data_IF_564745872004
#
_entry.id   IF_564745872004
#
_cell.length_a   1.000
_cell.length_b   1.000
_cell.length_c   1.000
_cell.angle_alpha   90.00
_cell.angle_beta   90.00
_cell.angle_gamma   90.00
#
_symmetry.space_group_name_H-M   'P 1'
#
loop_
_entity.id
_entity.type
_entity.pdbx_description
1 polymer ?
#
# COMPACT_ATOMS: atom_id res chain seq x y z
N UNK A 1 -19.26 -1.54 7.49
CA UNK A 1 -18.22 -1.80 8.58
C UNK A 1 -17.79 -0.22 8.20
N UNK A 2 -16.65 0.04 8.48
CA UNK A 2 -15.86 1.49 7.66
C UNK A 2 -15.24 1.11 6.59
N UNK A 3 -14.90 1.33 5.77
CA UNK A 3 -14.61 1.19 4.44
C UNK A 3 -12.90 0.28 4.67
N UNK A 4 -12.73 -0.40 3.95
CA UNK A 4 -11.29 -0.35 3.80
C UNK A 4 -10.05 0.54 3.52
N UNK A 5 -9.18 0.51 3.92
CA UNK A 5 -8.07 0.94 3.84
C UNK A 5 -6.72 0.04 3.54
N UNK A 6 -6.35 0.51 1.64
CA UNK A 6 -5.19 -0.14 1.36
C UNK A 6 -4.08 0.77 1.90
N UNK A 7 -3.13 0.50 2.63
CA UNK A 7 -2.10 1.47 3.17
C UNK A 7 -0.58 1.25 2.49
N UNK A 8 -0.79 0.74 1.74
CA UNK A 8 0.06 0.29 0.70
C UNK A 8 -0.42 -0.69 -0.31
N UNK A 9 -0.09 0.11 -2.29
CA UNK A 9 -0.08 -0.48 -3.06
C UNK A 9 0.94 0.75 -4.32
N UNK A 10 1.12 -0.32 -5.58
CA UNK A 10 1.09 0.21 -6.65
C UNK A 10 0.01 -0.31 -7.62
N UNK A 11 -0.81 1.04 -7.94
CA UNK A 11 -1.95 0.77 -8.31
C UNK A 11 -2.23 0.72 -9.94
N UNK A 12 -0.83 1.64 -10.65
CA UNK A 12 -0.92 1.09 -11.69
C UNK A 12 -0.26 -0.11 -12.41
N UNK A 13 0.81 -0.74 -11.46
CA UNK A 13 0.90 -2.44 -11.83
C UNK A 13 -0.68 -3.03 -12.28
N UNK A 14 -1.73 -2.76 -12.02
CA UNK A 14 -2.74 -3.89 -12.41
C UNK A 14 -3.02 -3.95 -13.72
N UNK A 15 -2.11 -2.94 -14.68
CA UNK A 15 -1.71 -3.95 -15.74
C UNK A 15 -1.14 -5.17 -16.41
N UNK A 16 0.37 -5.25 -15.65
CA UNK A 16 1.00 -5.91 -15.03
C UNK A 16 0.76 -7.44 -14.34
N UNK A 17 -0.67 -7.62 -13.99
CA UNK A 17 -1.10 -8.37 -13.33
C UNK A 17 -1.02 -9.86 -13.86
N UNK A 18 -0.13 -10.88 -13.23
CA UNK A 18 0.20 -12.12 -14.05
C UNK A 18 1.30 -11.77 -14.64
N UNK A 19 1.87 -11.09 -15.17
CA UNK A 19 2.89 -10.81 -16.53
C UNK A 19 3.85 -11.32 -15.85
N UNK A 20 4.69 -11.50 -14.94
CA UNK A 20 5.89 -12.69 -14.70
C UNK A 20 5.32 -12.78 -12.92
N UNK A 21 5.77 -13.99 -13.02
CA UNK A 21 5.69 -15.08 -11.47
C UNK A 21 6.38 -15.58 -11.27
N UNK A 22 7.01 -16.63 -9.95
CA UNK A 22 7.37 -17.75 -9.82
C UNK A 22 8.92 -17.13 -10.37
N UNK A 23 9.28 -16.20 -9.64
CA UNK A 23 10.94 -15.75 -9.56
C UNK A 23 11.44 -15.01 -8.46
N UNK A 24 12.23 -14.84 -7.65
CA UNK A 24 13.23 -14.01 -6.67
C UNK A 24 12.55 -12.62 -6.70
N UNK A 25 12.59 -12.02 -5.87
CA UNK A 25 12.53 -10.64 -5.87
C UNK A 25 13.37 -9.62 -6.99
N UNK A 26 14.77 -9.88 -6.60
CA UNK A 26 15.86 -8.90 -7.58
C UNK A 26 15.81 -9.65 -8.77
N UNK A 27 15.26 -10.49 -9.09
CA UNK A 27 15.23 -11.34 -11.02
C UNK A 27 13.69 -10.81 -11.68
N UNK A 28 12.85 -10.60 -10.43
CA UNK A 28 11.70 -10.18 -11.00
C UNK A 28 11.66 -8.94 -11.42
N UNK A 29 12.00 -8.27 -10.43
CA UNK A 29 12.42 -6.49 -10.72
C UNK A 29 13.29 -6.41 -11.61
N UNK A 30 14.47 -6.92 -12.03
CA UNK A 30 15.54 -6.34 -12.98
C UNK A 30 15.31 -7.20 -14.42
N UNK A 31 14.68 -8.19 -14.16
CA UNK A 31 14.57 -8.79 -15.54
C UNK A 31 13.25 -8.45 -16.51
N UNK A 32 12.26 -8.75 -15.76
CA UNK A 32 11.27 -8.31 -16.01
C UNK A 32 10.12 -7.19 -16.16
N UNK A 33 10.36 -6.66 -14.77
CA UNK A 33 9.49 -5.75 -14.14
C UNK A 33 9.50 -4.58 -14.69
N UNK A 34 11.49 -3.62 -13.55
CA UNK A 34 11.56 -2.23 -14.54
C UNK A 34 11.34 -2.43 -16.42
N UNK A 35 12.08 -3.08 -16.24
CA UNK A 35 12.30 -3.11 -18.36
C UNK A 35 10.92 -2.92 -18.87
N UNK A 36 9.73 -3.78 -18.35
CA UNK A 36 8.32 -3.05 -18.86
C UNK A 36 8.16 -1.75 -18.19
N UNK A 37 8.38 -1.03 -16.74
CA UNK A 37 8.02 -0.15 -16.23
C UNK A 37 8.41 0.76 -16.92
N UNK A 38 9.98 1.10 -17.78
CA UNK A 38 10.52 1.75 -18.30
C UNK A 38 9.83 2.24 -19.81
N UNK A 39 9.02 1.33 -20.01
CA UNK A 39 8.08 1.98 -21.55
C UNK A 39 6.89 2.82 -20.83
N UNK A 40 6.39 2.66 -19.48
CA UNK A 40 5.32 3.59 -19.65
C UNK A 40 5.19 4.72 -19.91
N UNK A 41 3.91 4.87 -20.07
CA UNK A 41 3.52 6.28 -20.60
C UNK A 41 2.08 6.56 -19.79
N UNK A 42 2.36 7.88 -19.37
CA UNK A 42 1.11 8.68 -18.60
C UNK A 42 -0.27 8.10 -18.93
N UNK A 43 -0.21 7.78 -19.87
CA UNK A 43 -1.82 7.23 -20.25
C UNK A 43 -1.69 5.85 -19.84
N UNK A 44 -0.77 4.70 -19.77
CA UNK A 44 -0.89 3.75 -19.39
C UNK A 44 -1.08 3.86 -17.95
N UNK A 45 -0.13 4.79 -17.26
CA UNK A 45 -0.64 4.80 -15.86
C UNK A 45 -1.90 5.50 -15.41
N UNK A 46 -2.61 6.29 -16.09
CA UNK A 46 -3.81 6.47 -15.90
C UNK A 46 -5.56 5.38 -16.28
N UNK A 47 -4.58 4.67 -17.50
CA UNK A 47 -5.60 3.29 -17.28
C UNK A 47 -5.21 2.40 -16.55
N UNK A 48 -4.07 2.60 -15.99
CA UNK A 48 -3.87 1.22 -15.06
C UNK A 48 -4.18 1.43 -13.63
N UNK A 49 -4.40 2.64 -13.19
CA UNK A 49 -4.93 3.51 -11.79
C UNK A 49 -6.43 3.70 -12.39
N UNK A 50 -7.34 3.56 -12.88
CA UNK A 50 -8.89 3.46 -13.38
C UNK A 50 -8.85 2.12 -13.12
N UNK A 51 -8.24 1.14 -13.79
CA UNK A 51 -8.71 -0.66 -13.67
C UNK A 51 -9.01 -0.66 -11.97
N UNK A 52 -7.34 -0.50 -10.92
CA UNK A 52 -7.40 -0.22 -9.92
C UNK A 52 -8.39 0.42 -8.83
N UNK A 53 -8.75 1.66 -9.01
CA UNK A 53 -9.71 2.22 -8.71
C UNK A 53 -11.43 1.23 -8.42
N UNK A 54 -11.46 0.92 -9.61
CA UNK A 54 -12.74 0.19 -10.05
C UNK A 54 -12.59 -1.16 -9.11
N UNK A 55 -11.54 -1.63 -8.92
CA UNK A 55 -11.32 -3.35 -7.98
C UNK A 55 -11.41 -2.70 -6.98
N UNK A 56 -11.09 -1.88 -6.30
CA UNK A 56 -10.72 -1.22 -4.85
C UNK A 56 -12.73 -0.78 -4.45
N UNK A 57 -13.05 0.14 -5.39
CA UNK A 57 -14.61 0.51 -5.24
C UNK A 57 -15.47 -0.88 -5.28
N UNK A 58 -15.31 -1.80 -5.85
CA UNK A 58 -15.75 -3.06 -5.97
C UNK A 58 -15.44 -4.21 -5.00
N UNK A 59 -14.43 -3.86 -4.01
CA UNK A 59 -13.85 -4.24 -3.07
C UNK A 59 -14.37 -3.99 -1.69
N UNK A 60 -14.61 -2.91 -1.72
CA UNK A 60 -15.26 -1.50 -0.56
C UNK A 60 -13.94 -1.38 0.12
N UNK A 61 -13.17 -0.78 -1.03
CA UNK A 61 -11.78 0.19 -0.25
C UNK A 61 -12.47 1.66 -0.38
N UNK A 62 -12.16 2.55 0.84
CA UNK A 62 -12.53 3.57 0.27
C UNK A 62 -11.64 4.75 0.67
N UNK A 63 -10.30 4.73 0.74
CA UNK A 63 -8.82 4.93 1.02
C UNK A 63 -7.76 4.27 0.50
N UNK A 64 -6.61 4.37 0.16
CA UNK A 64 -5.55 4.10 -0.35
C UNK A 64 -4.39 4.66 -0.14
N UNK A 65 -3.18 3.94 -0.13
CA UNK A 65 -1.85 4.91 -0.08
C UNK A 65 -1.56 4.07 -1.20
N UNK A 66 -0.86 4.59 -2.16
CA UNK A 66 -0.25 4.40 -3.27
C UNK A 66 0.96 5.41 -3.26
N UNK A 67 1.92 4.71 -4.76
CA UNK A 67 3.71 4.92 -4.23
C UNK A 67 4.16 4.27 -5.70
N UNK A 68 4.15 5.39 -6.52
CA UNK A 68 4.30 5.46 -8.53
C UNK A 68 4.85 6.46 -8.73
N UNK A 69 4.84 6.03 -10.16
CA UNK A 69 5.12 7.61 -11.48
C UNK A 69 3.62 8.36 -11.98
N UNK A 70 4.57 9.24 -12.54
CA UNK A 70 3.50 10.04 -13.08
C UNK A 70 2.09 10.76 -12.05
N UNK A 71 2.55 10.72 -10.81
CA UNK A 71 1.63 11.34 -9.89
C UNK A 71 0.32 11.73 -10.43
N UNK A 72 0.38 12.83 -10.82
CA UNK A 72 -0.80 13.68 -11.51
C UNK A 72 -2.08 12.67 -12.51
N UNK A 73 -1.55 12.43 -13.18
CA UNK A 73 -2.30 10.98 -13.52
C UNK A 73 -2.93 10.29 -12.46
N UNK A 74 -2.60 10.09 -11.24
CA UNK A 74 -3.21 8.92 -10.21
C UNK A 74 -4.35 10.07 -9.49
N UNK A 75 -3.70 11.38 -9.27
CA UNK A 75 -4.34 12.39 -8.77
C UNK A 75 -5.43 12.37 -9.87
N UNK A 76 -5.84 12.97 -10.95
CA UNK A 76 -6.71 12.86 -11.78
C UNK A 76 -7.58 11.45 -11.27
N UNK A 77 -7.22 10.23 -11.71
CA UNK A 77 -8.36 8.92 -11.65
C UNK A 77 -8.91 9.38 -10.25
N UNK A 78 -8.25 10.01 -9.12
CA UNK A 78 -8.41 9.47 -7.86
C UNK A 78 -9.81 10.33 -7.51
N UNK A 79 -9.35 11.65 -8.15
CA UNK A 79 -9.98 12.38 -8.16
C UNK A 79 -12.05 11.87 -8.64
N UNK A 80 -11.83 11.60 -9.84
CA UNK A 80 -12.96 11.20 -10.58
C UNK A 80 -13.54 9.76 -9.62
N UNK A 81 -12.76 8.88 -9.45
CA UNK A 81 -13.57 7.36 -8.65
C UNK A 81 -14.19 8.04 -7.34
N UNK A 82 -14.08 9.09 -7.03
CA UNK A 82 -14.10 9.41 -5.75
C UNK A 82 -13.67 8.92 -4.59
N UNK A 83 -12.68 8.70 -4.73
CA UNK A 83 -11.60 7.73 -3.65
C UNK A 83 -11.01 8.59 -2.51
N UNK A 84 -10.45 7.94 -1.36
CA UNK A 84 -9.48 8.86 -0.63
C UNK A 84 -8.32 8.29 -1.20
N UNK A 85 -6.89 9.25 -0.69
CA UNK A 85 -5.59 8.45 -1.15
C UNK A 85 -5.11 9.31 -0.32
N UNK A 86 -3.39 8.85 -0.32
CA UNK A 86 -2.06 9.48 0.33
C UNK A 86 -1.37 9.15 -0.77
N UNK A 87 -0.86 10.10 -1.28
CA UNK A 87 0.03 9.39 -3.29
C UNK A 87 1.37 10.09 -2.90
N UNK A 88 2.25 9.37 -3.61
CA UNK A 88 3.37 9.45 -3.28
C UNK A 88 4.13 9.39 -4.66
N UNK A 89 5.27 10.08 -4.96
CA UNK A 89 5.89 9.76 -6.10
C UNK A 89 7.20 8.87 -5.85
N UNK A 90 7.27 7.76 -6.05
CA UNK A 90 8.29 6.91 -5.62
C UNK A 90 10.01 7.25 -6.51
N UNK A 91 10.73 7.67 -5.90
CA UNK A 91 12.15 8.23 -6.39
C UNK A 91 13.29 6.94 -6.26
N UNK A 92 13.96 7.13 -6.76
CA UNK A 92 15.44 5.78 -6.69
C UNK A 92 16.29 6.69 -7.73
N UNK A 93 17.75 6.80 -6.76
CA UNK A 93 18.95 6.79 -6.89
C UNK A 93 19.26 5.84 -8.08
N UNK A 94 19.34 4.73 -7.99
CA UNK A 94 20.51 3.29 -8.23
C UNK A 94 20.11 3.40 -10.08
N UNK A 95 21.44 3.64 -10.69
CA UNK A 95 21.56 3.53 -12.10
C UNK A 95 20.77 5.12 -12.55
N UNK A 96 20.87 6.01 -12.12
CA UNK A 96 20.77 7.68 -11.88
C UNK A 96 22.08 8.34 -12.47
N UNK A 97 22.63 9.44 -13.02
CA UNK A 97 23.67 10.26 -12.32
C UNK A 97 22.71 10.94 -11.56
N UNK A 98 23.77 11.81 -11.14
CA UNK A 98 23.43 12.70 -9.77
C UNK A 98 22.81 14.02 -10.08
N UNK A 99 22.39 14.53 -11.41
CA UNK A 99 21.51 15.25 -12.01
C UNK A 99 20.05 14.32 -12.00
N UNK A 100 19.86 13.24 -12.50
CA UNK A 100 18.98 12.83 -12.62
C UNK A 100 18.40 12.38 -11.28
N UNK A 101 18.64 11.44 -10.20
CA UNK A 101 18.48 10.99 -8.81
C UNK A 101 17.83 12.42 -8.39
N UNK A 102 18.67 13.61 -8.20
CA UNK A 102 18.51 15.29 -7.57
C UNK A 102 16.97 15.37 -8.08
N UNK A 103 16.83 15.80 -9.28
CA UNK A 103 15.71 15.64 -10.40
C UNK A 103 14.49 14.65 -9.59
N UNK A 104 14.54 13.99 -9.81
CA UNK A 104 13.37 12.65 -9.31
C UNK A 104 12.95 12.96 -7.37
N UNK A 105 13.96 12.73 -7.02
CA UNK A 105 13.48 13.09 -5.52
C UNK A 105 13.04 14.56 -5.30
N UNK A 106 13.74 15.51 -6.16
CA UNK A 106 13.09 16.72 -6.01
C UNK A 106 11.49 16.73 -6.75
N UNK A 107 10.96 16.12 -7.56
CA UNK A 107 9.81 16.10 -8.28
C UNK A 107 9.08 15.28 -6.92
N UNK A 108 9.74 14.23 -6.81
CA UNK A 108 8.92 13.71 -5.50
C UNK A 108 8.15 14.84 -3.96
N UNK A 109 9.48 15.43 -3.93
CA UNK A 109 8.89 16.58 -2.89
C UNK A 109 7.82 17.61 -3.44
N UNK A 110 8.05 18.24 -4.50
CA UNK A 110 6.98 18.91 -5.72
C UNK A 110 5.66 18.51 -5.28
N UNK A 111 6.03 16.91 -6.11
CA UNK A 111 4.26 16.46 -6.53
C UNK A 111 3.90 16.62 -4.66
N UNK A 112 4.21 16.27 -3.67
CA UNK A 112 3.79 16.27 -2.68
C UNK A 112 3.34 17.40 -1.45
N UNK A 113 3.64 18.28 -1.87
CA UNK A 113 3.33 19.80 -2.26
C UNK A 113 2.71 20.35 -2.88
N UNK A 114 2.38 20.31 -3.61
CA UNK A 114 1.49 20.41 -4.67
C UNK A 114 0.04 20.01 -4.94
N UNK A 115 -0.13 19.09 -4.40
CA UNK A 115 -1.05 17.65 -4.21
C UNK A 115 -1.61 17.37 -2.89
N UNK A 116 -1.20 17.77 -2.08
CA UNK A 116 -1.35 17.96 -0.46
C UNK A 116 -2.98 18.67 -0.03
N UNK A 117 -3.71 17.97 0.06
CA UNK A 117 -5.23 18.50 0.47
C UNK A 117 -5.76 18.29 -1.17
N UNK A 118 -5.92 17.92 -2.13
CA UNK A 118 -6.29 17.85 -3.22
C UNK A 118 -7.47 17.01 -3.08
N UNK A 119 -8.47 17.03 -3.73
CA UNK A 119 -10.30 16.74 -4.60
C UNK A 119 -10.38 17.13 -3.12
N UNK A 120 -10.71 18.09 -2.87
CA UNK A 120 -12.01 18.95 -1.55
C UNK A 120 -10.86 18.37 0.45
N UNK A 121 -9.41 17.96 -0.21
CA UNK A 121 -9.25 17.19 1.25
C UNK A 121 -8.94 15.89 1.05
N UNK A 122 -9.58 15.13 -0.14
CA UNK A 122 -9.52 13.41 -0.21
C UNK A 122 -8.24 13.35 -0.12
N UNK A 123 -7.52 13.58 -0.95
CA UNK A 123 -5.90 13.34 -1.21
C UNK A 123 -4.81 14.02 -0.29
N UNK A 124 -3.86 13.60 0.02
CA UNK A 124 -2.77 13.81 0.90
C UNK A 124 -1.88 13.42 0.60
N UNK A 125 -0.36 13.63 0.73
CA UNK A 125 0.88 13.05 0.10
C UNK A 125 1.97 12.74 1.11
N UNK A 126 2.83 11.59 0.85
CA UNK A 126 4.25 10.98 1.43
C UNK A 126 4.93 11.80 0.23
N UNK A 127 6.47 12.17 0.93
CA UNK A 127 7.80 11.78 0.23
C UNK A 127 8.13 10.42 -0.18
N UNK A 128 8.24 9.78 -0.93
CA UNK A 128 8.48 8.26 -1.34
C UNK A 128 10.15 7.73 -2.11
N UNK A 129 11.09 7.89 -0.90
CA UNK A 129 12.47 7.46 -1.38
C UNK A 129 11.93 5.88 -1.28
N UNK A 130 12.41 4.96 -2.53
CA UNK A 130 11.69 3.87 -2.76
C UNK A 130 12.19 2.48 -1.55
N UNK A 131 13.61 2.95 -1.00
CA UNK A 131 13.79 1.69 -0.09
C UNK A 131 15.39 2.35 0.48
N UNK A 132 16.02 2.12 1.78
CA UNK A 132 17.26 2.58 1.75
C UNK A 132 18.74 2.13 0.99
N UNK A 133 18.42 0.58 0.30
CA UNK A 133 18.88 -0.11 -1.02
C UNK A 133 19.23 1.10 -1.87
N UNK A 134 17.95 1.24 -2.31
CA UNK A 134 17.91 1.97 -3.69
C UNK A 134 18.20 3.32 -3.96
N UNK A 135 17.96 3.84 -2.64
CA UNK A 135 18.47 5.57 -2.24
C UNK A 135 19.24 6.19 -1.71
N UNK A 136 20.57 6.34 -2.37
CA UNK A 136 21.59 6.47 -1.80
C UNK A 136 21.75 7.76 -0.34
N UNK A 137 22.56 7.40 0.55
CA UNK A 137 22.47 8.34 1.45
C UNK A 137 22.35 9.58 1.64
N UNK A 138 23.33 10.36 0.71
CA UNK A 138 23.10 11.66 0.24
C UNK A 138 21.81 12.04 0.06
N UNK A 139 21.34 11.54 -1.22
CA UNK A 139 20.04 11.93 -1.37
C UNK A 139 18.87 12.31 -0.11
N UNK A 140 18.45 11.21 0.76
CA UNK A 140 18.35 10.51 2.00
C UNK A 140 18.51 12.15 3.10
N UNK A 141 19.57 12.29 3.49
CA UNK A 141 19.93 13.37 4.22
C UNK A 141 19.51 14.93 3.28
N UNK A 142 19.78 15.29 2.29
CA UNK A 142 19.11 16.34 1.39
C UNK A 142 17.87 16.30 1.69
N UNK A 143 17.03 15.29 1.15
CA UNK A 143 15.28 15.50 0.81
C UNK A 143 14.44 15.12 2.03
N UNK A 144 14.98 14.11 3.59
CA UNK A 144 14.35 14.23 4.64
C UNK A 144 14.13 15.52 5.14
N UNK A 145 15.20 16.12 5.85
CA UNK A 145 15.16 17.59 6.06
C UNK A 145 13.79 18.44 5.26
N UNK A 146 14.15 18.43 4.39
CA UNK A 146 13.12 19.55 3.47
C UNK A 146 11.47 19.16 3.73
N UNK A 147 11.20 17.13 3.62
CA UNK A 147 9.86 16.74 3.58
C UNK A 147 9.72 17.45 5.38
N UNK A 148 10.41 17.23 6.32
CA UNK A 148 10.03 17.70 7.55
C UNK A 148 9.75 18.98 7.65
N UNK A 149 10.61 20.21 7.01
CA UNK A 149 10.56 21.40 6.88
C UNK A 149 8.93 21.55 6.68
N UNK A 150 8.58 21.03 5.47
CA UNK A 150 7.34 21.34 5.04
C UNK A 150 5.92 20.05 5.48
N UNK A 151 6.53 19.63 6.55
CA UNK A 151 5.18 18.69 7.25
C UNK A 151 4.76 17.35 6.36
N UNK A 152 5.50 17.19 5.19
CA UNK A 152 5.50 16.00 4.13
C UNK A 152 5.76 14.66 5.10
N UNK A 153 5.07 13.40 5.28
CA UNK A 153 5.11 12.02 6.12
C UNK A 153 6.27 11.21 4.64
N UNK A 154 6.78 10.26 5.42
CA UNK A 154 7.64 9.41 4.74
C UNK A 154 6.46 8.27 4.48
N UNK A 155 6.94 7.41 3.52
CA UNK A 155 6.71 6.60 2.98
C UNK A 155 7.40 5.39 2.92
N UNK A 156 7.93 4.24 2.54
CA UNK A 156 9.20 3.63 2.08
C UNK A 156 8.93 2.21 2.02
N UNK A 157 9.34 1.39 1.33
CA UNK A 157 9.50 -0.03 1.45
C UNK A 157 10.82 -0.58 2.91
N UNK A 158 10.96 -1.36 3.67
CA UNK A 158 11.77 -1.18 4.88
C UNK A 158 11.54 -3.16 4.81
N UNK A 159 12.78 -3.56 5.29
CA UNK A 159 13.12 -4.76 5.69
C UNK A 159 12.66 -5.64 5.09
N UNK A 160 12.10 -5.83 3.73
CA UNK A 160 11.58 -6.66 2.94
C UNK A 160 12.20 -7.98 3.05
N UNK A 161 13.28 -8.00 2.77
CA UNK A 161 13.89 -9.32 2.59
C UNK A 161 15.59 -8.84 3.22
N UNK A 162 15.92 -10.28 3.24
CA UNK A 162 17.19 -10.90 4.16
C UNK A 162 18.20 -9.22 3.31
N UNK A 163 18.23 -10.10 1.91
CA UNK A 163 19.46 -9.29 1.23
C UNK A 163 18.97 -7.17 1.49
N UNK A 164 18.32 -7.07 1.88
CA UNK A 164 18.02 -5.58 2.13
C UNK A 164 18.48 -5.14 3.26
N UNK A 165 18.80 -5.97 4.37
CA UNK A 165 19.04 -5.94 6.14
C UNK A 165 20.70 -5.85 5.83
N UNK A 166 21.25 -6.80 5.55
CA UNK A 166 22.44 -7.61 5.02
C UNK A 166 23.88 -6.50 4.97
N UNK A 167 23.44 -5.34 3.70
CA UNK A 167 24.35 -4.57 3.34
C UNK A 167 24.32 -3.35 4.02
N UNK A 168 22.75 -3.10 5.01
CA UNK A 168 23.04 -2.16 5.66
C UNK A 168 23.90 -2.41 6.63
N UNK A 169 23.88 -3.35 7.47
CA UNK A 169 24.54 -3.80 8.83
C UNK A 169 26.11 -3.60 8.36
N UNK A 170 26.96 -4.19 6.95
CA UNK A 170 28.06 -4.29 6.47
C UNK A 170 28.72 -2.95 6.23
N UNK A 171 27.73 -2.26 5.53
CA UNK A 171 28.03 -0.65 5.38
C UNK A 171 27.98 0.41 6.56
N UNK A 172 26.90 0.33 6.96
CA UNK A 172 26.89 1.03 8.13
C UNK A 172 26.66 0.63 10.03
N UNK A 173 26.71 -0.38 10.11
CA UNK A 173 27.35 -1.30 11.48
C UNK A 173 26.28 -1.24 12.46
N UNK A 174 24.85 -0.95 11.57
CA UNK A 174 23.68 -0.52 12.34
C UNK A 174 22.24 -1.25 11.79
N UNK A 175 21.14 -1.76 12.24
CA UNK A 175 20.49 -2.50 11.49
C UNK A 175 19.22 -1.55 10.41
N UNK A 176 18.41 -2.00 9.64
CA UNK A 176 17.96 -0.32 8.47
C UNK A 176 17.36 0.62 9.33
N UNK A 177 16.33 -0.02 10.41
CA UNK A 177 15.29 1.13 10.94
C UNK A 177 15.97 1.83 12.22
N UNK A 178 17.10 1.52 12.66
CA UNK A 178 17.89 1.83 13.50
C UNK A 178 19.04 3.18 12.24
N UNK A 179 19.62 2.92 11.24
CA UNK A 179 19.61 3.62 10.13
C UNK A 179 18.74 4.77 9.41
N UNK A 180 17.70 4.38 9.43
CA UNK A 180 16.58 5.52 9.28
C UNK A 180 16.12 6.22 10.37
N UNK A 181 16.27 6.20 11.69
CA UNK A 181 16.02 6.74 12.26
C UNK A 181 17.22 7.80 12.65
N UNK A 182 18.76 7.17 12.31
CA UNK A 182 19.34 8.70 12.48
C UNK A 182 19.04 9.26 11.56
N UNK A 183 18.62 9.41 10.15
CA UNK A 183 18.57 10.05 9.33
C UNK A 183 17.51 11.00 9.22
N UNK A 184 16.21 10.35 10.55
CA UNK A 184 15.15 11.29 10.60
C UNK A 184 13.90 10.75 9.77
N UNK A 185 14.06 9.94 9.38
CA UNK A 185 13.16 8.69 8.79
C UNK A 185 12.24 8.01 9.21
N UNK A 186 11.83 8.13 10.89
CA UNK A 186 11.20 7.43 11.64
C UNK A 186 10.22 8.81 12.59
N UNK A 187 8.82 8.74 12.26
CA UNK A 187 7.98 9.67 13.83
C UNK A 187 7.03 9.33 13.26
N UNK A 188 5.61 9.64 14.07
CA UNK A 188 4.86 9.37 14.42
C UNK A 188 3.59 9.26 12.83
N UNK A 189 3.94 10.29 12.32
CA UNK A 189 3.14 10.23 10.80
C UNK A 189 3.59 9.26 9.79
N UNK A 190 5.25 8.77 9.78
CA UNK A 190 5.77 7.77 8.88
C UNK A 190 5.12 6.34 8.72
N UNK A 191 5.09 5.81 7.66
CA UNK A 191 4.76 4.49 7.19
C UNK A 191 5.47 3.69 6.52
N UNK A 192 5.81 2.63 7.06
CA UNK A 192 6.83 1.27 6.22
C UNK A 192 6.28 0.18 5.73
N UNK A 193 6.92 -0.07 4.44
CA UNK A 193 5.22 -1.19 3.89
C UNK A 193 6.96 -2.36 4.18
N UNK A 194 6.15 -3.43 4.58
CA UNK A 194 6.99 -5.17 4.76
C UNK A 194 6.80 -5.40 6.41
N UNK A 195 8.53 -4.75 6.45
CA UNK A 195 9.04 -4.54 7.58
C UNK A 195 8.96 -6.28 8.06
N UNK A 196 9.34 -6.96 7.50
CA UNK A 196 9.32 -8.31 7.15
C UNK A 196 10.23 -9.07 8.00
N UNK A 197 11.60 -8.48 7.97
CA UNK A 197 13.33 -8.73 8.83
C UNK A 197 13.25 -7.78 9.88
N UNK A 198 12.65 -7.95 10.76
CA UNK A 198 12.90 -6.63 12.32
C UNK A 198 13.06 -7.68 13.24
N UNK A 199 14.03 -6.86 13.86
CA UNK A 199 14.42 -7.66 15.13
C UNK A 199 14.14 -6.80 16.73
N UNK A 200 14.21 -7.71 18.19
CA UNK A 200 13.22 -7.27 18.85
C UNK A 200 13.48 -5.45 19.28
N UNK A 201 14.74 -5.05 18.91
CA UNK A 201 14.99 -3.72 19.07
C UNK A 201 14.66 -2.74 17.64
N UNK A 202 14.64 -3.19 16.81
CA UNK A 202 13.82 -2.22 15.72
C UNK A 202 12.40 -2.28 16.18
N UNK A 203 11.70 -3.32 16.95
CA UNK A 203 10.39 -3.58 17.16
C UNK A 203 9.94 -2.49 18.23
N UNK A 204 10.89 -1.87 19.33
CA UNK A 204 11.17 -1.48 20.37
C UNK A 204 11.11 0.29 19.86
N UNK A 205 11.96 0.18 18.43
CA UNK A 205 12.35 1.41 18.18
C UNK A 205 10.80 2.01 17.33
N UNK A 206 10.29 1.01 16.81
CA UNK A 206 9.02 1.67 16.07
C UNK A 206 8.15 1.72 17.10
N UNK A 207 8.05 1.54 17.91
CA UNK A 207 7.19 1.80 18.92
C UNK A 207 7.06 3.32 19.98
N UNK A 208 8.95 3.30 20.18
CA UNK A 208 9.16 4.66 20.44
C UNK A 208 9.04 5.50 19.45
N UNK A 209 9.07 5.43 18.50
CA UNK A 209 9.30 6.46 17.23
C UNK A 209 7.51 6.93 17.19
N UNK A 210 6.69 6.08 16.87
CA UNK A 210 5.36 5.70 16.60
C UNK A 210 4.85 5.54 15.12
N UNK A 211 6.03 5.35 14.11
CA UNK A 211 6.00 5.17 12.75
C UNK A 211 5.12 3.55 12.91
N UNK A 212 4.24 3.74 11.68
CA UNK A 212 3.56 2.56 11.45
C UNK A 212 4.37 1.57 10.53
N UNK A 213 3.80 -0.23 10.46
CA UNK A 213 3.89 -0.96 9.63
C UNK A 213 3.18 -1.11 8.85
N UNK A 214 3.26 -0.98 7.55
CA UNK A 214 2.12 -1.94 6.82
C UNK A 214 2.37 -3.00 6.26
N UNK A 215 2.05 -4.22 6.57
CA UNK A 215 1.93 -5.42 6.48
C UNK A 215 1.14 -5.62 4.93
N UNK A 216 2.24 -6.61 4.15
CA UNK A 216 1.20 -7.15 2.97
C UNK A 216 1.99 -8.39 2.85
N UNK A 217 1.08 -9.00 3.00
CA UNK A 217 1.08 -10.89 3.27
C UNK A 217 1.47 -11.33 2.10
N UNK A 218 0.35 -11.30 1.37
CA UNK A 218 -0.17 -11.84 -0.08
C UNK A 218 1.34 -11.79 -1.22
N UNK A 219 2.14 -10.28 -1.09
CA UNK A 219 3.13 -10.11 -1.43
C UNK A 219 4.81 -11.07 -0.72
N UNK A 220 4.38 -10.40 0.45
CA UNK A 220 5.44 -10.82 1.39
C UNK A 220 6.07 -12.73 0.91
N UNK A 221 4.29 -14.00 0.90
CA UNK A 221 4.12 -15.26 0.63
C UNK A 221 4.98 -15.38 -0.94
N UNK A 222 4.30 -14.44 -1.95
CA UNK A 222 4.66 -14.52 -3.20
C UNK A 222 5.96 -14.50 -3.84
N UNK A 223 6.66 -13.58 -3.11
CA UNK A 223 7.98 -13.12 -3.80
C UNK A 223 8.78 -14.12 -2.67
N UNK A 224 8.35 -14.70 -1.62
CA UNK A 224 9.17 -15.56 -0.52
C UNK A 224 10.10 -14.16 -0.07
N UNK A 225 9.53 -13.04 0.65
CA UNK A 225 10.48 -12.39 1.23
C UNK A 225 10.14 -12.71 3.03
N UNK A 226 9.15 -13.60 3.57
CA UNK A 226 9.59 -13.79 4.55
C UNK A 226 7.97 -14.11 5.66
N UNK A 227 7.92 -14.08 6.67
CA UNK A 227 6.78 -13.86 7.36
C UNK A 227 7.23 -12.65 8.74
N UNK A 228 6.54 -11.57 8.57
CA UNK A 228 6.78 -10.42 9.29
C UNK A 228 5.85 -10.95 10.85
N UNK A 229 6.40 -10.63 11.87
CA UNK A 229 6.46 -10.14 13.23
C UNK A 229 5.10 -9.97 13.90
N UNK A 230 3.94 -10.17 13.07
CA UNK A 230 3.17 -8.89 13.33
C UNK A 230 2.22 -9.11 14.56
N UNK A 231 2.49 -9.88 15.14
CA UNK A 231 1.66 -10.16 16.70
C UNK A 231 2.74 -9.81 17.90
N UNK A 232 3.97 -9.66 17.63
CA UNK A 232 5.04 -9.28 18.29
C UNK A 232 4.89 -7.64 18.32
N UNK A 233 4.89 -6.99 16.66
CA UNK A 233 4.73 -5.33 16.56
C UNK A 233 3.25 -5.06 17.17
N UNK A 234 2.00 -5.90 17.43
CA UNK A 234 1.09 -5.08 18.60
C UNK A 234 1.19 -5.33 19.39
N UNK A 235 1.80 -6.26 19.95
CA UNK A 235 1.89 -6.60 21.25
C UNK A 235 2.92 -5.63 21.89
N UNK A 236 3.98 -5.02 21.10
CA UNK A 236 4.65 -3.31 21.43
C UNK A 236 3.81 -2.41 21.34
N UNK A 237 2.87 -2.45 20.99
CA UNK A 237 1.94 -1.23 20.51
C UNK A 237 2.31 -0.86 19.26
N UNK A 238 2.66 -1.25 18.59
CA UNK A 238 2.90 -0.61 16.74
C UNK A 238 1.76 -0.58 16.27
N UNK A 239 1.72 0.77 15.68
CA UNK A 239 0.33 0.97 14.78
C UNK A 239 0.72 -0.21 13.71
N UNK A 240 -0.31 -0.65 13.12
CA UNK A 240 0.10 -2.17 12.04
C UNK A 240 -1.29 -1.83 11.01
N UNK A 241 -0.39 -1.19 9.58
CA UNK A 241 -1.87 -1.29 8.81
C UNK A 241 -1.35 -2.99 7.53
N UNK A 242 -2.95 -2.58 6.61
CA UNK A 242 -2.38 -3.61 5.66
C UNK A 242 -2.59 -2.53 4.49
N UNK A 243 -1.44 -3.50 3.27
CA UNK A 243 -1.37 -2.98 2.01
C UNK A 243 -1.65 -4.71 1.33
N UNK A 244 -2.21 -4.40 -0.16
CA UNK A 244 -2.12 -5.46 -0.97
C UNK A 244 -0.29 -5.72 -1.91
N UNK A 245 0.19 -4.32 -1.98
CA UNK A 245 1.35 -3.53 -2.68
C UNK A 245 0.62 -4.03 -4.44
N UNK A 246 1.46 -4.28 -5.30
CA UNK A 246 1.07 -3.88 -6.37
C UNK A 246 0.57 -5.18 -7.15
N UNK A 247 -0.17 -5.52 -7.94
CA UNK A 247 -0.90 -6.43 -8.88
C UNK A 247 -0.03 -7.64 -9.19
N UNK A 248 1.26 -7.24 -9.43
CA UNK A 248 1.94 -7.40 -10.08
C UNK A 248 3.05 -9.00 -8.90
N UNK A 249 2.71 -8.74 -7.92
CA UNK A 249 3.68 -9.30 -6.58
C UNK A 249 2.03 -9.81 -5.19
N UNK A 250 0.60 -9.85 -5.81
CA UNK A 250 0.10 -10.47 -5.55
C UNK A 250 -0.82 -11.48 -5.67
N UNK A 251 -2.25 -11.39 -6.57
CA UNK A 251 -2.26 -10.68 -7.79
C UNK A 251 -3.48 -9.66 -7.79
N UNK A 252 -4.21 -9.75 -6.75
CA UNK A 252 -5.50 -8.82 -6.82
C UNK A 252 -5.71 -8.01 -5.75
N UNK A 253 -6.05 -7.01 -5.69
CA UNK A 253 -6.70 -6.11 -4.80
C UNK A 253 -7.60 -6.02 -3.96
N UNK A 254 -8.05 -7.34 -3.68
CA UNK A 254 -8.96 -7.57 -2.42
C UNK A 254 -8.26 -7.75 -0.61
N UNK A 255 -8.55 -6.55 0.14
CA UNK A 255 -8.33 -6.26 1.33
C UNK A 255 -8.92 -7.49 2.32
N UNK A 256 -9.80 -8.33 1.84
CA UNK A 256 -10.33 -9.21 2.40
C UNK A 256 -9.58 -10.69 2.21
N UNK A 257 -9.12 -11.11 1.37
CA UNK A 257 -8.05 -11.80 1.01
C UNK A 257 -6.52 -11.52 2.12
N UNK A 258 -5.96 -10.32 2.11
CA UNK A 258 -4.59 -9.72 2.66
C UNK A 258 -5.15 -9.90 4.18
N UNK A 259 -6.36 -9.70 4.93
CA UNK A 259 -6.95 -9.78 6.43
C UNK A 259 -7.27 -11.41 6.74
N UNK A 260 -7.42 -12.24 5.89
CA UNK A 260 -7.21 -13.59 5.93
C UNK A 260 -6.45 -13.92 5.96
N UNK A 261 -5.46 -13.79 5.17
CA UNK A 261 -3.47 -14.32 5.23
C UNK A 261 -3.10 -13.43 6.65
N UNK A 262 -3.32 -12.03 6.73
CA UNK A 262 -2.28 -11.58 7.94
C UNK A 262 -2.77 -12.43 9.15
N UNK A 263 -4.22 -13.08 8.98
CA UNK A 263 -4.50 -13.76 10.08
C UNK A 263 -4.22 -15.09 10.33
N UNK A 264 -3.84 -15.69 9.67
CA UNK A 264 -3.79 -17.07 9.22
C UNK A 264 -2.28 -17.03 9.22
N UNK A 265 -1.21 -16.30 8.36
CA UNK A 265 -0.06 -16.78 8.58
C UNK A 265 0.61 -16.30 9.74
N UNK A 266 0.02 -15.01 11.03
CA UNK A 266 0.59 -14.62 11.85
C UNK A 266 0.27 -15.76 13.08
N UNK A 267 -0.86 -16.19 12.83
CA UNK A 267 -0.94 -17.25 13.49
C UNK A 267 0.24 -18.93 13.40
N UNK A 268 0.23 -19.18 12.19
CA UNK A 268 1.26 -20.27 11.48
C UNK A 268 3.24 -19.72 11.94
N UNK A 269 3.15 -18.56 11.84
CA UNK A 269 4.47 -17.60 12.58
C UNK A 269 4.86 -17.79 14.07
N UNK A 270 3.79 -17.75 14.85
CA UNK A 270 4.15 -18.04 15.82
C UNK A 270 3.78 -19.36 16.97
N UNK A 271 2.99 -20.49 16.20
CA UNK A 271 2.49 -21.59 16.30
C UNK A 271 1.62 -21.75 17.28
N UNK A 272 0.58 -20.25 17.35
CA UNK A 272 -0.46 -20.06 18.73
C UNK A 272 -1.47 -19.38 18.01
N UNK A 273 -2.74 -20.15 17.56
CA UNK A 273 -3.88 -20.21 17.25
C UNK A 273 -4.24 -19.00 17.27
N UNK A 274 -4.35 -18.24 18.68
CA UNK A 274 -4.63 -17.26 19.61
C UNK A 274 -4.05 -16.00 18.88
N UNK A 275 -2.76 -15.82 17.96
CA UNK A 275 -2.37 -14.75 17.55
C UNK A 275 -3.02 -14.37 16.18
N UNK A 276 -2.70 -12.27 15.92
CA UNK A 276 -3.25 -12.39 14.94
C UNK A 276 -4.66 -12.06 15.24
N UNK A 277 -5.46 -12.21 16.19
CA UNK A 277 -7.21 -12.40 15.95
C UNK A 277 -7.60 -11.85 15.09
N UNK A 278 -9.06 -12.27 14.92
CA UNK A 278 -10.23 -11.78 13.78
C UNK A 278 -10.47 -10.01 13.90
N UNK A 279 -10.68 -9.74 15.06
CA UNK A 279 -10.56 -8.74 15.61
C UNK A 279 -9.27 -7.40 15.29
N UNK A 280 -8.13 -7.89 15.34
CA UNK A 280 -6.74 -7.62 15.31
C UNK A 280 -6.82 -7.45 13.81
N UNK A 281 -6.29 -8.43 13.34
CA UNK A 281 -6.23 -8.17 11.03
C UNK A 281 -7.56 -7.27 10.55
N UNK A 282 -9.04 -7.03 11.01
CA UNK A 282 -10.11 -6.41 10.57
C UNK A 282 -9.51 -5.03 10.86
N UNK A 283 -9.18 -4.80 12.14
CA UNK A 283 -8.83 -3.50 12.35
C UNK A 283 -7.46 -2.70 11.97
N UNK A 284 -6.70 -3.55 11.60
CA UNK A 284 -5.12 -3.33 10.71
C UNK A 284 -6.07 -2.82 9.55
N UNK A 285 -6.97 -3.73 8.68
CA UNK A 285 -7.12 -3.20 7.44
C UNK A 285 -8.12 -1.97 7.31
N UNK A 286 -8.87 -1.36 8.28
CA UNK A 286 -9.61 -0.06 8.68
C UNK A 286 -8.77 1.16 9.71
N UNK A 287 -9.17 0.77 10.86
CA UNK A 287 -8.63 2.24 11.86
C UNK A 287 -6.69 2.23 11.92
N UNK A 288 -5.87 0.65 11.80
CA UNK A 288 -4.62 0.91 12.05
C UNK A 288 -4.06 1.19 10.29
N UNK A 289 -4.64 0.88 9.09
CA UNK A 289 -4.33 1.89 7.76
C UNK A 289 -4.61 3.34 7.76
N UNK A 290 -6.24 3.57 7.68
CA UNK A 290 -6.66 4.76 8.13
C UNK A 290 -5.17 5.87 9.22
N UNK A 291 -5.18 4.98 10.15
CA UNK A 291 -4.27 5.79 11.16
C UNK A 291 -2.91 5.69 10.85
N UNK A 292 -2.06 5.01 10.23
CA UNK A 292 -1.35 5.14 9.75
C UNK A 292 -0.86 5.98 7.78
N UNK A 293 -1.93 5.92 7.39
CA UNK A 293 -1.29 6.73 6.21
C UNK A 293 -2.47 8.33 6.17
N UNK A 294 -2.81 8.80 7.83
CA UNK A 294 -3.10 9.92 7.52
C UNK A 294 -3.97 10.54 7.18
N UNK A 295 -5.21 9.42 6.79
CA UNK A 295 -7.12 9.45 6.72
C UNK A 295 -7.59 9.50 7.82
N UNK A 296 -8.91 10.04 7.81
CA UNK A 296 -9.32 10.91 8.80
C UNK A 296 -10.84 9.44 8.70
N UNK A 297 -10.68 8.36 8.47
CA UNK A 297 -11.67 7.38 8.15
C UNK A 297 -11.06 6.07 9.14
N UNK A 298 -11.84 4.75 8.79
CA UNK A 298 -11.64 3.57 9.27
C UNK A 298 -12.81 3.09 10.49
N UNK A 299 -13.48 3.96 11.61
CA UNK A 299 -14.04 4.03 12.46
C UNK A 299 -15.52 4.55 12.20
N UNK A 300 -16.41 4.26 12.34
CA UNK A 300 -17.92 4.59 12.17
C UNK A 300 -18.71 5.34 13.40
N UNK A 301 -18.30 6.84 13.87
CA UNK A 301 -18.61 7.35 15.04
C UNK A 301 -20.07 8.56 13.91
N UNK A 302 -20.40 9.12 15.22
CA UNK A 302 -21.33 10.07 14.80
C UNK A 302 -20.60 11.51 14.88
N UNK A 303 -20.73 12.23 13.57
CA UNK A 303 -19.79 12.99 12.85
C UNK A 303 -18.46 12.67 12.29
N UNK A 304 -17.85 11.78 12.23
CA UNK A 304 -16.93 11.68 11.37
C UNK A 304 -17.73 11.28 9.60
N UNK A 305 -16.49 11.55 8.97
CA UNK A 305 -16.52 11.06 7.34
C UNK A 305 -17.48 9.44 7.23
N UNK A 306 -18.92 9.91 6.10
CA UNK A 306 -19.25 8.48 5.85
C UNK A 306 -18.72 7.53 4.55
N UNK A 307 -17.40 7.00 4.79
CA UNK A 307 -16.40 5.86 4.34
C UNK A 307 -17.27 4.14 4.91
N UNK A 308 -17.63 3.57 4.12
CA UNK A 308 -18.55 2.63 4.53
C UNK A 308 -18.19 1.93 3.65
N UNK A 309 -18.42 0.49 3.83
CA UNK A 309 -18.16 -0.67 2.83
C UNK A 309 -19.74 -1.62 3.38
N UNK A 310 -20.17 -1.88 3.09
CA UNK A 310 -21.89 -2.47 2.75
C UNK A 310 -21.73 -4.26 2.40
N UNK A 311 -21.18 -4.98 3.36
CA UNK A 311 -21.23 -6.77 3.16
C UNK A 311 -22.45 -7.00 3.09
N UNK A 312 -22.68 -8.11 1.69
CA UNK A 312 -23.61 -8.98 1.85
C UNK A 312 -23.60 -10.41 2.34
N UNK A 313 -24.38 -10.31 3.53
CA UNK A 313 -24.09 -11.69 4.14
C UNK A 313 -25.42 -13.24 3.04
N UNK A 314 -26.04 -12.70 2.31
CA UNK A 314 -26.80 -13.61 1.43
C UNK A 314 -26.26 -14.92 0.50
N UNK A 315 -24.81 -14.78 1.02
CA UNK A 315 -24.19 -15.91 0.31
C UNK A 315 -23.91 -17.56 1.04
N UNK A 316 -24.01 -18.64 0.46
CA UNK A 316 -23.74 -19.48 1.10
C UNK A 316 -22.63 -20.27 1.81
N UNK A 317 -21.43 -19.34 1.08
CA UNK A 317 -20.19 -19.05 2.12
C UNK A 317 -20.28 -18.51 3.50
N UNK A 318 -21.56 -18.13 3.54
CA UNK A 318 -21.54 -16.76 4.89
C UNK A 318 -22.22 -17.60 5.69
N UNK A 319 -23.11 -18.48 5.48
CA UNK A 319 -23.96 -19.34 6.71
C UNK A 319 -23.75 -20.27 6.59
N UNK A 320 -23.78 -20.42 8.82
CA UNK A 320 -24.69 -19.33 9.43
C UNK A 320 -23.74 -18.06 9.78
N UNK A 321 -24.39 -16.85 10.01
CA UNK A 321 -23.69 -16.10 10.73
C UNK A 321 -23.77 -16.08 12.47
N UNK A 322 -22.54 -16.71 12.74
CA UNK A 322 -22.18 -16.43 14.24
C UNK A 322 -21.42 -15.41 15.08
N UNK A 323 -20.51 -14.85 14.27
CA UNK A 323 -19.83 -13.60 14.51
C UNK A 323 -19.28 -13.10 13.55
N UNK A 324 -19.88 -11.68 12.69
CA UNK A 324 -19.50 -11.08 12.01
C UNK A 324 -18.34 -10.79 11.88
N UNK A 325 -17.36 -10.24 13.04
CA UNK A 325 -16.00 -10.13 13.32
C UNK A 325 -15.48 -11.45 12.15
N UNK A 326 -15.49 -12.37 12.65
CA UNK A 326 -14.81 -13.82 12.45
C UNK A 326 -15.11 -14.11 10.98
N UNK A 327 -16.18 -13.50 10.51
CA UNK A 327 -16.97 -13.59 9.11
C UNK A 327 -16.31 -12.58 8.52
N UNK A 328 -15.53 -11.43 8.29
CA UNK A 328 -15.09 -10.40 7.85
C UNK A 328 -13.52 -11.10 7.59
N UNK A 329 -12.78 -11.48 8.70
CA UNK A 329 -11.81 -12.40 8.54
C UNK A 329 -11.65 -13.69 7.89
N UNK A 330 -12.15 -14.40 8.08
CA UNK A 330 -12.07 -16.17 7.65
C UNK A 330 -12.94 -16.32 6.57
N UNK A 331 -14.01 -15.58 6.29
CA UNK A 331 -15.44 -15.95 5.08
C UNK A 331 -15.43 -14.95 3.53
N UNK A 332 -15.56 -13.82 4.14
CA UNK A 332 -16.39 -12.41 3.15
C UNK A 332 -14.78 -12.45 2.26
N UNK A 333 -15.22 -12.34 0.85
CA UNK A 333 -14.38 -11.66 0.17
C UNK A 333 -15.11 -10.42 -0.40
N UNK A 334 -14.07 -9.36 -1.53
CA UNK A 334 -14.62 -8.87 -1.95
C UNK A 334 -15.44 -8.67 -2.81
N UNK A 335 -15.97 -9.15 -3.21
CA UNK A 335 -16.95 -9.63 -4.03
C UNK A 335 -18.51 -9.95 -3.07
N UNK A 336 -18.52 -9.97 -1.71
CA UNK A 336 -19.68 -10.02 -1.12
C UNK A 336 -20.10 -8.39 -0.67
N UNK A 337 -19.09 -7.22 -1.16
CA UNK A 337 -19.38 -5.79 -0.98
C UNK A 337 -20.59 -5.66 -2.09
N UNK A 338 -21.58 -4.88 -1.37
CA UNK A 338 -22.46 -4.79 -2.27
C UNK A 338 -22.69 -2.94 -2.48
N UNK A 339 -22.46 -2.19 -1.71
CA UNK A 339 -22.29 -1.15 -1.55
C UNK A 339 -20.92 -0.54 -1.19
N UNK A 340 -20.45 0.27 -1.49
CA UNK A 340 -19.37 1.36 -1.42
C UNK A 340 -19.53 2.85 -1.50
N UNK A 341 -19.26 3.30 -0.17
CA UNK A 341 -19.59 4.66 0.59
C UNK A 341 -18.76 5.45 0.31
N UNK A 342 -18.23 6.21 0.09
CA UNK A 342 -16.81 7.38 0.39
C UNK A 342 -17.29 8.72 0.36
N UNK A 343 -17.11 9.94 1.33
CA UNK A 343 -17.37 11.06 1.92
C UNK A 343 -18.53 10.94 2.02
N UNK A 344 -19.80 9.98 1.94
CA UNK A 344 -21.45 9.90 2.02
C UNK A 344 -21.95 9.67 0.65
N UNK A 345 -20.86 9.66 -0.63
CA UNK A 345 -20.64 9.31 -2.21
C UNK A 345 -21.01 8.27 -2.33
N UNK A 346 -21.96 7.77 -3.05
CA UNK A 346 -22.44 6.07 -3.09
C UNK A 346 -21.00 6.04 -4.66
N UNK A 347 -20.02 5.29 -4.33
CA UNK A 347 -19.18 5.26 -5.67
C UNK A 347 -19.87 3.66 -5.84
N UNK A 348 -20.39 2.68 -5.15
CA UNK A 348 -20.92 1.46 -5.69
C UNK A 348 -22.30 1.49 -4.91
N UNK A 349 -23.48 0.93 -5.95
CA UNK A 349 -24.88 0.78 -5.62
C UNK A 349 -25.36 -0.74 -5.85
N UNK A 350 -25.63 -1.76 -5.33
CA UNK A 350 -26.01 -2.73 -5.42
C UNK A 350 -25.18 -4.06 -6.36
N UNK A 351 -23.88 -3.37 -6.09
CA UNK A 351 -22.46 -4.10 -7.15
C UNK A 351 -22.55 -3.30 -8.25
N UNK A 352 -23.09 -2.44 -8.75
CA UNK A 352 -22.86 -1.78 -10.05
C UNK A 352 -21.98 -0.20 -9.07
N UNK A 353 -21.06 -0.11 -9.98
CA UNK A 353 -20.23 1.25 -10.04
C UNK A 353 -20.52 2.64 -10.58
N UNK A 354 -20.63 3.20 -10.13
CA UNK A 354 -21.17 4.97 -10.35
C UNK A 354 -20.62 5.71 -11.03
N UNK A 355 -19.47 5.71 -10.42
CA UNK A 355 -18.58 6.81 -10.66
C UNK A 355 -17.71 6.18 -12.12
N UNK A 356 -17.51 5.22 -11.95
CA UNK A 356 -15.92 4.85 -13.45
C UNK A 356 -17.15 3.99 -14.55
N UNK A 357 -16.54 3.51 -15.46
CA UNK A 357 -17.81 2.70 -16.40
C UNK A 357 -16.63 1.69 -16.41
N UNK A 358 -16.91 0.63 -15.70
CA UNK A 358 -15.85 -0.33 -15.52
C UNK A 358 -15.59 -0.87 -16.81
N UNK A 359 -16.93 -1.32 -17.78
CA UNK A 359 -16.76 -2.17 -18.84
C UNK A 359 -15.48 -1.64 -20.08
N UNK A 360 -15.53 -0.23 -20.11
CA UNK A 360 -15.24 0.63 -21.02
C UNK A 360 -13.29 0.85 -20.19
N UNK A 361 -13.10 0.88 -18.92
CA UNK A 361 -11.94 0.90 -18.34
C UNK A 361 -11.15 -0.35 -18.40
N UNK A 362 -11.55 -1.73 -18.40
CA UNK A 362 -11.73 -3.12 -19.05
C UNK A 362 -11.13 -3.16 -20.24
N UNK A 363 -11.62 -2.84 -21.31
CA UNK A 363 -11.37 -2.77 -22.44
C UNK A 363 -9.99 -1.88 -22.58
N UNK A 364 -9.48 -0.75 -22.70
CA UNK A 364 -8.79 -0.03 -22.63
C UNK A 364 -7.29 -0.83 -22.09
N UNK A 365 -7.54 -1.05 -20.67
CA UNK A 365 -6.23 -1.46 -19.76
C UNK A 365 -5.85 -2.99 -20.47
N UNK A 366 -6.70 -3.83 -20.92
CA UNK A 366 -6.56 -5.14 -21.84
C UNK A 366 -5.39 -4.52 -23.11
N UNK A 367 -6.10 -3.19 -23.73
CA UNK A 367 -5.23 -3.23 -25.09
C UNK A 367 -4.10 -2.52 -24.54
N UNK A 368 -3.92 -1.56 -23.47
CA UNK A 368 -2.82 -0.90 -22.86
C UNK A 368 -1.47 -1.94 -22.03
N UNK A 369 -2.19 -3.37 -21.73
CA UNK A 369 -1.05 -4.09 -20.91
C UNK A 369 -0.77 -4.99 -22.35
N UNK A 370 -1.12 -5.28 -23.22
CA UNK A 370 -0.46 -5.62 -24.51
C UNK A 370 0.36 -4.70 -25.48
N UNK A 371 0.25 -3.51 -25.07
CA UNK A 371 1.07 -2.37 -26.18
C UNK A 371 1.99 -2.27 -25.30
N UNK A 372 1.80 -2.13 -23.84
CA UNK A 372 3.00 -1.82 -23.46
C UNK A 372 4.28 -3.06 -23.26
N UNK A 373 3.76 -3.81 -23.21
CA UNK A 373 4.47 -5.69 -23.14
C UNK A 373 5.44 -5.20 -24.68
N UNK A 374 4.49 -4.96 -25.51
CA UNK A 374 4.97 -5.28 -27.22
C UNK A 374 6.11 -4.50 -26.66
N UNK A 375 6.21 -2.97 -26.27
CA UNK A 375 7.16 -1.75 -26.42
C UNK A 375 8.71 -2.44 -25.47
N UNK A 376 8.14 -2.99 -24.86
CA UNK A 376 9.34 -3.26 -23.85
C UNK A 376 10.27 -4.88 -24.59
N UNK A 377 9.80 -5.62 -25.59
CA UNK A 377 10.00 -6.88 -26.37
C UNK A 377 10.65 -6.07 -27.58
#
# INVERSE_FOLDING_TARGET
MPGLVNAHTHVAMTLLRGYADDKPLDAWLQEDIWPVEAELTPEDIRVGTELGLVEFITNGITGFADSYFEVPEIVAATKESGLRANLCHAFISVGKDDEGARADAQTGLDIAREFDGAADGRITTALMPHSLTTVETEYLEEFVPQAREAGVPLHFHANETENEVEPIVDDHGVRPLEYADDLGMLTEDDFLAHCVHVDDAEIDLLAETGASVIHCPASNMKLASGIAPIQELLDAGVNVGLGTDGAASNNDLDLFDEIRDAAMLGKLARGDARDVAAESAVRMATEGSASAIGLPVGQLEAGGTADIAVVDFDAPHLTPVHDHVSHLAYAVRGSDVRHTICDGEILMADREVQTLDEAAIRERASEHASDLVARAE
#
